data_IF_491547010243
#
_entry.id   IF_491547010243
#
_cell.length_a   1.000
_cell.length_b   1.000
_cell.length_c   1.000
_cell.angle_alpha   90.00
_cell.angle_beta   90.00
_cell.angle_gamma   90.00
#
_symmetry.space_group_name_H-M   'P 1'
#
loop_
_entity.id
_entity.type
_entity.pdbx_description
1 polymer ?
#
# COMPACT_ATOMS: atom_id res chain seq x y z
N UNK A 1 17.47 -18.77 18.65
CA UNK A 1 18.46 -19.19 17.86
C UNK A 1 18.41 -17.73 17.00
N UNK A 2 19.40 -16.93 17.15
CA UNK A 2 19.83 -15.89 16.95
C UNK A 2 20.35 -15.94 15.46
N UNK A 3 19.66 -15.65 14.53
CA UNK A 3 20.66 -15.96 12.84
C UNK A 3 21.52 -14.16 12.85
N UNK A 4 22.50 -14.55 13.23
CA UNK A 4 23.22 -13.31 12.76
C UNK A 4 23.63 -13.20 11.83
N UNK A 5 22.51 -12.00 10.72
CA UNK A 5 22.86 -11.77 9.83
C UNK A 5 24.18 -11.63 8.83
N UNK A 6 24.68 -12.01 7.93
CA UNK A 6 26.01 -12.05 7.66
C UNK A 6 26.27 -10.02 6.74
N UNK A 7 26.78 -9.37 7.28
CA UNK A 7 26.78 -8.31 6.56
C UNK A 7 27.41 -7.72 5.50
N UNK A 8 28.05 -8.96 4.81
CA UNK A 8 28.39 -9.34 3.36
C UNK A 8 27.73 -10.09 2.08
N UNK A 9 26.06 -10.16 2.71
CA UNK A 9 24.92 -10.72 1.93
C UNK A 9 24.41 -9.99 0.78
N UNK A 10 24.50 -8.54 1.08
CA UNK A 10 24.16 -7.62 -0.28
C UNK A 10 24.99 -6.83 -0.76
N UNK A 11 26.39 -7.37 -1.17
CA UNK A 11 28.10 -7.19 -1.58
C UNK A 11 28.01 -7.84 -3.11
N UNK A 12 27.21 -8.64 -3.08
CA UNK A 12 27.84 -9.33 -4.12
C UNK A 12 27.27 -8.75 -5.67
N UNK A 13 26.53 -7.97 -5.86
CA UNK A 13 26.43 -7.45 -7.16
C UNK A 13 26.77 -6.16 -7.42
N UNK A 14 27.37 -5.30 -6.25
CA UNK A 14 28.40 -4.35 -6.36
C UNK A 14 29.72 -4.51 -6.61
N UNK A 15 30.19 -5.91 -5.70
CA UNK A 15 31.12 -6.63 -6.15
C UNK A 15 31.05 -6.58 -7.78
N UNK A 16 30.50 -7.70 -8.21
CA UNK A 16 30.67 -7.80 -9.82
C UNK A 16 30.45 -6.84 -11.00
N UNK A 17 29.21 -5.76 -10.28
CA UNK A 17 29.32 -4.61 -11.06
C UNK A 17 30.47 -3.92 -11.03
N UNK A 18 32.00 -4.20 -10.20
CA UNK A 18 32.95 -3.17 -9.82
C UNK A 18 32.62 -1.72 -8.99
N UNK A 19 31.62 -1.47 -8.05
CA UNK A 19 30.83 -0.58 -7.39
C UNK A 19 31.23 -0.36 -6.07
N UNK A 20 31.90 -1.48 -5.55
CA UNK A 20 32.49 -1.47 -4.39
C UNK A 20 33.80 -0.53 -3.95
N UNK A 21 34.25 0.30 -3.46
CA UNK A 21 34.91 1.37 -3.25
C UNK A 21 36.76 0.05 -2.33
N UNK A 22 37.67 0.56 -2.47
CA UNK A 22 38.87 -0.75 -2.49
C UNK A 22 38.89 -1.32 -0.99
N UNK A 23 38.14 -0.46 -0.27
CA UNK A 23 38.39 -1.38 1.45
C UNK A 23 37.38 -2.30 1.52
N UNK A 24 35.92 -2.23 1.26
CA UNK A 24 34.64 -3.21 1.37
C UNK A 24 35.08 -4.25 0.05
N UNK A 25 35.77 -4.07 -0.94
CA UNK A 25 36.57 -5.01 -2.35
C UNK A 25 37.43 -5.95 -1.08
N UNK A 26 38.26 -5.15 -0.54
CA UNK A 26 39.52 -6.33 -0.01
C UNK A 26 38.41 -6.85 1.08
N UNK A 27 37.43 -6.52 1.83
CA UNK A 27 37.01 -6.80 3.16
C UNK A 27 36.41 -8.14 2.32
N UNK A 28 35.13 -7.95 1.14
CA UNK A 28 34.78 -8.61 0.69
C UNK A 28 35.19 -10.17 -0.27
N UNK A 29 36.18 -9.88 -0.74
CA UNK A 29 37.03 -10.64 -0.92
C UNK A 29 37.86 -11.87 0.17
N UNK A 30 38.07 -11.50 1.43
CA UNK A 30 38.73 -11.90 2.30
C UNK A 30 37.40 -12.74 3.18
N UNK A 31 36.68 -12.34 2.72
CA UNK A 31 35.09 -12.86 3.11
C UNK A 31 34.70 -14.17 2.39
N UNK A 32 34.76 -13.98 1.00
CA UNK A 32 34.71 -14.97 -0.21
C UNK A 32 35.48 -16.19 0.22
N UNK A 33 37.07 -16.09 0.89
CA UNK A 33 37.48 -17.29 0.89
C UNK A 33 36.90 -17.89 1.65
N UNK A 34 35.71 -17.92 2.58
CA UNK A 34 35.64 -18.88 4.11
C UNK A 34 34.00 -18.60 4.17
N UNK A 35 33.46 -18.13 2.99
CA UNK A 35 31.76 -18.39 2.71
C UNK A 35 31.18 -18.70 1.43
N UNK A 36 30.55 -19.72 1.23
CA UNK A 36 30.20 -20.27 0.14
C UNK A 36 29.23 -19.87 -0.20
N UNK A 37 28.15 -19.30 0.67
CA UNK A 37 26.89 -18.98 -0.30
C UNK A 37 27.07 -17.30 -0.53
N UNK A 38 27.99 -16.55 -0.36
CA UNK A 38 28.60 -15.54 -1.13
C UNK A 38 29.44 -15.80 -1.98
N UNK A 39 30.06 -16.74 -2.23
CA UNK A 39 31.00 -17.07 -3.53
C UNK A 39 29.99 -17.47 -4.21
N UNK A 40 28.60 -18.45 -3.94
CA UNK A 40 27.68 -18.96 -5.12
C UNK A 40 27.16 -17.60 -5.74
N UNK A 41 26.60 -16.81 -4.69
CA UNK A 41 25.59 -15.23 -4.98
C UNK A 41 26.59 -14.59 -6.49
N UNK A 42 27.78 -14.38 -6.28
CA UNK A 42 28.59 -13.82 -7.33
C UNK A 42 28.91 -14.65 -8.29
N UNK A 43 28.57 -15.90 -8.08
CA UNK A 43 29.02 -17.06 -9.71
C UNK A 43 27.65 -16.50 -10.03
N UNK A 44 26.50 -16.52 -9.59
CA UNK A 44 25.42 -16.17 -10.68
C UNK A 44 25.42 -15.03 -10.70
N UNK A 45 25.69 -13.69 -10.69
CA UNK A 45 25.68 -12.77 -11.31
C UNK A 45 26.39 -12.55 -12.01
N UNK A 46 27.96 -13.24 -12.63
CA UNK A 46 28.74 -13.11 -13.03
C UNK A 46 28.81 -13.32 -14.41
N UNK A 47 27.57 -13.07 -14.94
CA UNK A 47 26.95 -13.41 -16.56
C UNK A 47 26.78 -12.13 -17.11
N UNK A 48 26.14 -10.94 -16.04
CA UNK A 48 25.41 -9.93 -16.06
C UNK A 48 26.25 -9.00 -16.44
N UNK A 49 27.62 -8.79 -16.45
CA UNK A 49 28.41 -7.93 -17.32
C UNK A 49 28.51 -7.56 -18.74
N UNK A 50 28.74 -8.74 -18.76
CA UNK A 50 29.30 -8.48 -20.27
C UNK A 50 27.25 -8.16 -21.75
N UNK A 51 26.69 -8.98 -20.62
CA UNK A 51 25.23 -8.34 -21.19
C UNK A 51 24.96 -7.11 -21.20
N UNK A 52 25.13 -6.45 -19.65
CA UNK A 52 25.21 -4.47 -19.58
C UNK A 52 26.07 -3.73 -20.10
N UNK A 53 27.44 -4.41 -20.31
CA UNK A 53 27.85 -3.70 -21.89
C UNK A 53 27.89 -3.84 -23.22
N UNK A 54 26.47 -4.36 -23.65
CA UNK A 54 25.94 -4.64 -24.94
C UNK A 54 24.90 -3.48 -24.93
N UNK A 55 24.38 -3.49 -23.65
CA UNK A 55 23.43 -1.66 -23.60
C UNK A 55 24.27 -1.08 -24.09
N UNK A 56 23.43 -0.22 -24.56
CA UNK A 56 24.28 1.32 -25.18
C UNK A 56 23.73 2.12 -24.57
N UNK A 57 24.71 2.94 -23.83
CA UNK A 57 24.02 4.26 -22.56
C UNK A 57 23.31 5.34 -23.64
N UNK A 58 23.74 5.14 -24.82
CA UNK A 58 23.25 6.31 -25.68
C UNK A 58 21.63 6.18 -26.43
N UNK A 59 20.87 5.19 -25.68
CA UNK A 59 19.39 5.47 -25.92
C UNK A 59 19.19 7.40 -24.81
N UNK A 60 18.48 7.84 -26.18
CA UNK A 60 18.31 9.16 -25.73
C UNK A 60 17.22 8.98 -24.20
N UNK A 61 17.74 8.93 -23.14
CA UNK A 61 17.36 9.12 -22.15
C UNK A 61 16.08 10.01 -21.88
N UNK A 62 14.61 9.47 -22.02
CA UNK A 62 13.56 10.50 -22.46
C UNK A 62 13.59 11.77 -21.37
N UNK A 63 13.74 12.78 -22.11
CA UNK A 63 14.05 14.24 -21.42
C UNK A 63 12.54 14.07 -20.38
N UNK A 64 13.21 14.24 -19.19
CA UNK A 64 12.13 14.42 -17.89
C UNK A 64 11.65 15.40 -17.97
N UNK A 65 10.47 15.67 -18.55
CA UNK A 65 9.52 17.41 -18.41
C UNK A 65 9.98 17.67 -17.15
N UNK A 66 10.66 18.88 -17.39
CA UNK A 66 10.47 19.76 -15.95
C UNK A 66 9.47 20.03 -15.10
N UNK A 67 9.05 19.53 -13.70
CA UNK A 67 8.30 18.90 -13.20
C UNK A 67 7.64 20.69 -13.09
N UNK A 68 6.17 20.68 -13.44
CA UNK A 68 5.26 22.08 -13.43
C UNK A 68 5.49 22.84 -11.92
N UNK A 69 6.25 24.15 -11.97
CA UNK A 69 5.94 24.74 -10.90
C UNK A 69 4.92 25.40 -9.96
N UNK A 70 3.73 24.36 -10.87
CA UNK A 70 2.48 25.02 -10.42
C UNK A 70 1.89 23.96 -9.50
N UNK A 71 2.80 22.68 -9.35
CA UNK A 71 1.93 21.75 -8.15
C UNK A 71 2.04 22.03 -6.76
N UNK A 72 2.82 23.14 -6.21
CA UNK A 72 3.29 23.24 -5.14
C UNK A 72 2.16 24.30 -5.01
N UNK A 73 1.82 25.40 -5.85
CA UNK A 73 0.26 26.40 -5.49
C UNK A 73 -1.11 25.47 -5.83
N UNK A 74 -0.99 24.48 -6.59
CA UNK A 74 -1.99 23.96 -7.05
C UNK A 74 -2.73 23.08 -5.73
N UNK A 75 -1.38 22.47 -4.63
CA UNK A 75 -2.25 21.71 -3.63
C UNK A 75 -2.43 22.53 -2.39
N UNK A 76 -1.73 23.73 -2.56
CA UNK A 76 -2.45 24.48 -1.80
C UNK A 76 -3.81 25.22 -1.88
N UNK A 77 -3.86 25.62 -3.04
CA UNK A 77 -5.25 25.77 -3.30
C UNK A 77 -6.42 24.52 -2.64
N UNK A 78 -5.97 23.24 -3.06
CA UNK A 78 -7.38 22.31 -3.04
C UNK A 78 -7.50 22.06 -1.15
N UNK A 79 -6.09 22.06 -0.87
CA UNK A 79 -6.51 22.42 1.49
C UNK A 79 -7.14 23.60 1.55
N UNK A 80 -7.02 24.63 0.89
CA UNK A 80 -7.62 25.66 1.56
C UNK A 80 -9.24 25.66 1.19
N UNK A 81 -9.71 25.30 0.14
CA UNK A 81 -11.08 24.67 -0.11
C UNK A 81 -11.92 23.84 0.68
N UNK A 82 -11.14 22.66 0.93
CA UNK A 82 -11.19 21.85 1.75
C UNK A 82 -11.67 22.48 2.95
N UNK A 83 -10.81 23.14 3.52
CA UNK A 83 -11.06 23.80 4.82
C UNK A 83 -11.91 25.02 5.04
N UNK A 84 -12.53 25.92 4.00
CA UNK A 84 -13.61 26.45 4.16
C UNK A 84 -15.25 25.53 3.54
N UNK A 85 -14.84 24.92 3.37
CA UNK A 85 -16.34 23.73 3.08
C UNK A 85 -16.14 23.29 4.37
N UNK A 86 -15.33 22.35 4.73
CA UNK A 86 -15.67 21.77 5.99
C UNK A 86 -16.05 22.73 7.20
N UNK A 87 -15.46 24.21 7.59
CA UNK A 87 -16.09 25.25 8.05
C UNK A 87 -17.80 25.56 7.69
N UNK A 88 -18.00 25.70 6.55
CA UNK A 88 -18.85 26.12 6.33
C UNK A 88 -20.15 24.82 6.61
N UNK A 89 -19.74 23.74 6.26
CA UNK A 89 -20.33 22.28 6.65
C UNK A 89 -20.55 22.05 8.24
N UNK A 90 -19.54 22.87 8.95
CA UNK A 90 -19.90 22.50 10.25
C UNK A 90 -21.13 23.84 11.29
N UNK A 91 -20.72 24.78 10.08
CA UNK A 91 -21.52 26.25 10.67
C UNK A 91 -22.76 25.74 10.00
N UNK A 92 -23.00 25.20 9.25
CA UNK A 92 -24.35 24.32 9.02
C UNK A 92 -25.06 22.88 9.72
N UNK A 93 -24.34 22.63 10.13
CA UNK A 93 -24.89 21.91 11.45
C UNK A 93 -25.09 22.59 12.45
N UNK A 94 -24.39 23.37 13.07
CA UNK A 94 -25.00 24.12 14.08
C UNK A 94 -26.14 25.19 14.24
N UNK A 95 -26.19 25.68 12.94
CA UNK A 95 -27.85 25.68 12.29
C UNK A 95 -29.06 24.92 12.34
N UNK A 96 -28.68 23.61 12.01
CA UNK A 96 -29.43 22.81 12.16
C UNK A 96 -30.55 22.60 13.39
N UNK A 97 -28.93 22.20 14.00
CA UNK A 97 -29.07 21.75 15.66
C UNK A 97 -30.18 22.78 16.49
N UNK A 98 -29.93 24.11 15.95
CA UNK A 98 -31.02 24.89 16.50
C UNK A 98 -32.25 25.00 15.85
N UNK A 99 -32.28 24.85 14.67
CA UNK A 99 -33.48 24.50 14.28
C UNK A 99 -34.56 22.80 15.01
N UNK A 100 -33.40 22.19 15.01
CA UNK A 100 -34.11 21.03 15.11
C UNK A 100 -34.59 20.72 16.72
N UNK A 101 -34.37 21.94 17.68
CA UNK A 101 -34.68 21.99 18.80
C UNK A 101 -35.63 23.40 19.32
N UNK A 102 -36.37 23.51 18.18
CA UNK A 102 -37.38 24.61 17.73
C UNK A 102 -38.72 23.40 17.08
N UNK A 103 -37.80 22.83 16.24
CA UNK A 103 -39.01 22.48 15.48
C UNK A 103 -39.26 20.55 15.43
N UNK A 104 -39.96 20.15 16.31
CA UNK A 104 -40.39 18.73 16.72
C UNK A 104 -41.18 18.46 15.27
N UNK A 105 -41.29 16.98 15.05
CA UNK A 105 -41.61 16.14 14.66
C UNK A 105 -41.51 15.98 13.25
N UNK A 106 -40.69 14.46 12.49
CA UNK A 106 -41.09 13.57 11.48
C UNK A 106 -39.58 14.31 10.33
N UNK A 107 -39.40 12.95 9.89
CA UNK A 107 -39.11 12.45 8.55
C UNK A 107 -38.14 11.44 9.38
N UNK A 108 -38.69 10.18 8.58
CA UNK A 108 -38.49 8.77 8.71
C UNK A 108 -37.44 9.02 6.76
N UNK A 109 -36.05 8.84 7.19
CA UNK A 109 -35.40 8.64 5.81
C UNK A 109 -33.96 7.59 5.64
N UNK A 110 -34.32 6.31 5.56
CA UNK A 110 -33.65 5.56 5.23
C UNK A 110 -32.76 6.08 4.17
N UNK A 111 -31.53 6.06 3.37
CA UNK A 111 -30.72 6.37 2.34
C UNK A 111 -28.98 6.06 2.51
N UNK A 112 -29.08 4.68 2.11
CA UNK A 112 -27.63 4.74 1.30
C UNK A 112 -26.49 5.35 1.12
N UNK A 113 -25.16 4.16 1.82
CA UNK A 113 -23.99 4.42 1.17
C UNK A 113 -23.34 5.33 -0.08
N UNK A 114 -22.36 6.28 -0.13
CA UNK A 114 -22.14 6.62 -1.16
C UNK A 114 -21.34 5.89 -1.97
N UNK A 115 -21.17 6.24 -3.31
CA UNK A 115 -19.95 5.61 -4.13
C UNK A 115 -18.97 5.65 -3.82
N UNK A 116 -17.46 4.66 -3.87
CA UNK A 116 -16.13 4.99 -3.59
C UNK A 116 -16.20 6.25 -5.13
N UNK A 117 -15.21 7.38 -4.26
CA UNK A 117 -14.32 8.21 -5.31
C UNK A 117 -13.77 7.53 -6.22
N UNK A 118 -13.41 7.21 -7.63
CA UNK A 118 -12.23 7.09 -8.21
C UNK A 118 -11.20 7.90 -7.86
N UNK A 119 -10.20 6.81 -7.40
CA UNK A 119 -8.61 7.82 -7.12
C UNK A 119 -8.34 8.36 -6.33
N UNK A 120 -9.34 8.27 -4.76
CA UNK A 120 -9.21 9.04 -3.14
C UNK A 120 -8.86 7.99 -2.59
N UNK A 121 -8.66 7.66 -1.70
CA UNK A 121 -7.91 6.81 -0.50
C UNK A 121 -9.87 6.90 0.52
N UNK A 122 -10.07 5.38 0.21
CA UNK A 122 -11.14 5.08 0.96
C UNK A 122 -10.83 4.36 1.93
N UNK A 123 -11.36 5.06 3.12
CA UNK A 123 -11.15 4.57 4.80
C UNK A 123 -12.04 3.27 4.88
N UNK A 124 -11.57 2.47 5.35
CA UNK A 124 -12.33 1.03 5.57
C UNK A 124 -13.13 1.41 7.23
N UNK A 125 -13.94 0.62 6.90
CA UNK A 125 -15.06 0.25 8.64
C UNK A 125 -14.22 -1.31 9.26
N UNK A 126 -14.25 -1.22 10.59
CA UNK A 126 -13.95 -2.38 11.49
C UNK A 126 -15.45 -3.25 11.58
N UNK A 127 -14.82 -4.41 11.07
CA UNK A 127 -16.34 -4.84 11.42
C UNK A 127 -16.23 -5.50 12.46
N UNK A 128 -15.25 -5.59 13.41
CA UNK A 128 -15.38 -5.61 14.75
C UNK A 128 -14.37 -4.36 15.55
N UNK A 129 -14.07 -4.64 16.93
CA UNK A 129 -13.35 -4.05 17.68
C UNK A 129 -11.66 -4.29 17.72
N UNK A 130 -11.59 -4.59 16.34
CA UNK A 130 -9.48 -4.70 15.77
C UNK A 130 -9.46 -3.64 16.00
N UNK A 131 -7.84 -3.43 16.78
CA UNK A 131 -6.78 -1.60 16.73
C UNK A 131 -6.81 -1.93 15.39
N UNK A 132 -7.27 -2.11 14.18
CA UNK A 132 -6.61 -1.96 12.94
C UNK A 132 -7.46 -0.64 11.69
N UNK A 133 -6.63 0.15 11.43
CA UNK A 133 -6.72 0.99 10.68
C UNK A 133 -6.54 1.04 9.39
N UNK A 134 -7.29 0.82 8.14
CA UNK A 134 -6.72 0.81 6.79
C UNK A 134 -7.05 1.94 5.94
N UNK A 135 -6.42 2.23 5.10
CA UNK A 135 -6.74 2.86 3.99
C UNK A 135 -6.43 2.11 2.49
N UNK A 136 -7.85 2.33 1.33
CA UNK A 136 -7.49 1.46 0.38
C UNK A 136 -7.38 2.70 -0.66
N UNK A 137 -6.75 2.43 -1.77
CA UNK A 137 -6.55 3.13 -2.64
C UNK A 137 -6.82 2.16 -3.96
N UNK A 138 -8.04 2.24 -4.77
CA UNK A 138 -8.53 1.36 -6.23
C UNK A 138 -8.02 2.71 -7.31
N UNK A 139 -6.61 2.20 -8.12
CA UNK A 139 -6.58 2.75 -8.94
C UNK A 139 -6.74 2.08 -10.48
N UNK A 140 -7.65 2.73 -11.43
CA UNK A 140 -7.99 2.11 -12.25
C UNK A 140 -6.61 1.88 -13.67
N UNK A 141 -6.81 0.81 -14.18
CA UNK A 141 -5.47 0.45 -14.74
C UNK A 141 -6.63 -0.18 -15.97
N UNK A 142 -5.72 -0.71 -17.63
CA UNK A 142 -6.17 -0.78 -18.74
C UNK A 142 -6.56 -2.03 -18.69
N UNK A 143 -5.76 -3.24 -17.85
CA UNK A 143 -6.10 -4.22 -17.57
C UNK A 143 -7.27 -4.59 -16.48
N UNK A 144 -7.63 -3.20 -15.85
CA UNK A 144 -8.42 -3.96 -14.37
C UNK A 144 -7.72 -3.25 -13.67
N UNK A 145 -7.75 -3.03 -12.10
CA UNK A 145 -7.65 -2.27 -10.75
C UNK A 145 -6.45 -3.25 -9.87
N UNK A 146 -5.58 -1.92 -9.63
CA UNK A 146 -4.68 -1.82 -9.08
C UNK A 146 -5.64 -1.77 -7.38
N UNK A 147 -4.99 -2.49 -6.29
CA UNK A 147 -5.70 -2.20 -4.84
C UNK A 147 -4.41 -2.49 -4.44
N UNK A 148 -4.15 -1.08 -3.66
CA UNK A 148 -3.52 -0.95 -2.80
C UNK A 148 -3.56 -0.52 -1.76
N UNK A 149 -3.37 -1.03 -0.17
CA UNK A 149 -3.87 -1.38 1.23
C UNK A 149 -2.92 -0.73 2.29
N UNK A 150 -3.28 0.40 3.16
CA UNK A 150 -2.18 1.04 3.98
C UNK A 150 -2.70 0.19 5.38
N UNK A 151 -2.03 -0.60 5.93
CA UNK A 151 -2.48 -0.95 7.11
C UNK A 151 -1.67 -0.27 8.51
N UNK A 152 -2.51 0.28 9.48
CA UNK A 152 -2.12 1.05 10.78
C UNK A 152 -2.27 -0.12 11.65
N UNK A 153 -1.34 -0.81 12.38
CA UNK A 153 -1.67 -2.05 13.61
C UNK A 153 -1.58 -0.93 14.66
N UNK A 154 -2.84 -0.59 15.90
CA UNK A 154 -2.95 -0.20 16.68
C UNK A 154 -1.97 -0.82 18.16
N UNK A 155 -0.82 -0.31 18.63
CA UNK A 155 -0.62 -1.17 20.31
C UNK A 155 -0.05 -2.31 20.40
N UNK A 156 0.80 -2.68 21.71
CA UNK A 156 0.83 -3.85 21.22
C UNK A 156 -0.44 -4.88 21.94
N UNK A 157 -1.37 -4.65 21.40
CA UNK A 157 -2.89 -5.23 21.69
C UNK A 157 -2.63 -6.39 20.32
N UNK A 158 -1.53 -6.10 19.55
CA UNK A 158 -1.42 -7.78 18.61
C UNK A 158 -1.96 -8.33 19.48
N UNK A 159 -2.76 -9.59 18.45
CA UNK A 159 -3.07 -11.09 19.19
C UNK A 159 -1.80 -11.29 20.05
N UNK A 160 -1.76 -11.77 21.19
CA UNK A 160 -0.40 -12.64 21.64
C UNK A 160 -1.12 -13.83 21.52
N UNK A 161 -0.73 -14.24 20.26
CA UNK A 161 -1.30 -16.00 19.67
C UNK A 161 -0.94 -16.17 18.55
N UNK A 162 -0.87 -17.11 17.69
CA UNK A 162 -0.36 -17.81 16.44
C UNK A 162 -0.08 -16.31 15.03
N UNK A 163 0.79 -16.56 14.43
CA UNK A 163 0.61 -16.19 12.80
C UNK A 163 -0.06 -15.87 12.44
N UNK A 164 -1.12 -14.31 12.05
CA UNK A 164 -2.29 -14.49 11.88
C UNK A 164 -1.94 -14.16 9.73
N UNK A 165 -2.92 -14.95 9.27
CA UNK A 165 -2.79 -14.49 7.82
C UNK A 165 -4.19 -13.67 7.58
N UNK A 166 -3.89 -12.62 6.82
CA UNK A 166 -4.86 -12.12 6.39
C UNK A 166 -4.96 -12.28 4.83
N UNK A 167 -6.58 -11.98 4.31
CA UNK A 167 -6.45 -12.01 2.82
C UNK A 167 -7.75 -10.58 2.24
N UNK A 168 -6.50 -10.07 1.18
CA UNK A 168 -7.74 -9.05 0.75
C UNK A 168 -8.72 -9.25 -0.46
N UNK A 169 -9.63 -9.45 -0.26
CA UNK A 169 -10.61 -10.07 -1.33
C UNK A 169 -12.19 -8.63 -1.84
N UNK A 170 -11.71 -8.90 -3.35
CA UNK A 170 -12.42 -7.63 -3.88
C UNK A 170 -13.98 -8.72 -4.09
N UNK A 171 -15.07 -8.43 -3.69
CA UNK A 171 -16.15 -8.82 -4.16
C UNK A 171 -16.80 -7.34 -5.21
N UNK A 172 -17.63 -8.50 -6.58
CA UNK A 172 -17.84 -7.93 -7.22
C UNK A 172 -19.42 -7.37 -7.20
N UNK A 173 -19.70 -6.78 -8.41
CA UNK A 173 -20.96 -5.54 -8.44
C UNK A 173 -22.47 -6.47 -8.99
N UNK A 174 -21.82 -7.56 -10.05
CA UNK A 174 -22.34 -8.49 -10.66
C UNK A 174 -23.03 -9.48 -9.85
N UNK A 175 -22.60 -9.48 -8.63
CA UNK A 175 -22.93 -11.09 -7.43
C UNK A 175 -22.15 -12.18 -7.80
N UNK A 176 -20.63 -11.61 -8.68
CA UNK A 176 -20.17 -12.90 -9.16
C UNK A 176 -18.85 -13.39 -7.96
N UNK A 177 -18.05 -14.07 -8.42
CA UNK A 177 -17.40 -14.87 -7.42
C UNK A 177 -16.46 -13.93 -6.59
N UNK A 178 -15.86 -13.66 -5.35
CA UNK A 178 -15.23 -13.07 -4.48
C UNK A 178 -13.82 -13.30 -4.97
N UNK A 179 -13.60 -12.20 -5.21
CA UNK A 179 -11.48 -12.60 -5.73
C UNK A 179 -10.81 -12.02 -4.32
N UNK A 180 -9.92 -13.16 -4.00
CA UNK A 180 -8.51 -13.00 -3.33
C UNK A 180 -7.66 -12.65 -4.01
N UNK A 181 -6.90 -10.86 -4.17
CA UNK A 181 -6.28 -10.45 -4.58
C UNK A 181 -4.51 -10.57 -3.70
N UNK A 182 -4.49 -10.49 -2.54
CA UNK A 182 -3.60 -10.46 -1.73
C UNK A 182 -3.76 -11.15 -0.71
N UNK A 183 -2.38 -11.56 0.12
CA UNK A 183 -2.53 -11.77 1.55
C UNK A 183 -1.35 -11.95 1.76
N UNK A 184 -0.95 -11.74 3.38
CA UNK A 184 0.08 -11.53 4.17
C UNK A 184 -0.10 -11.84 5.88
N UNK A 185 1.18 -12.12 6.13
CA UNK A 185 1.14 -12.47 7.31
C UNK A 185 0.98 -11.21 8.26
N UNK A 186 0.42 -10.65 9.15
CA UNK A 186 -0.10 -9.28 10.53
C UNK A 186 0.79 -9.53 10.99
N UNK A 187 2.12 -8.29 11.18
CA UNK A 187 3.25 -8.36 11.96
C UNK A 187 2.66 -7.56 13.02
N UNK A 188 2.73 -7.66 14.56
CA UNK A 188 2.45 -6.66 15.44
C UNK A 188 3.02 -5.40 15.38
N UNK A 189 2.58 -4.03 16.13
CA UNK A 189 3.58 -3.30 16.05
C UNK A 189 4.14 -2.96 14.73
N UNK A 190 3.44 -3.02 13.31
CA UNK A 190 3.95 -2.89 12.56
C UNK A 190 3.44 -2.78 11.08
N UNK A 191 3.46 -1.34 10.38
CA UNK A 191 2.39 -1.03 9.43
C UNK A 191 2.68 -1.94 8.10
N UNK A 192 1.65 -2.32 7.68
CA UNK A 192 1.78 -3.44 6.25
C UNK A 192 1.28 -2.35 5.47
N UNK A 193 2.03 -2.26 4.02
CA UNK A 193 1.36 -1.95 2.67
C UNK A 193 1.10 -2.89 2.04
N UNK A 194 -0.18 -3.15 1.65
CA UNK A 194 -0.41 -4.66 0.53
C UNK A 194 -0.84 -4.15 -0.96
N UNK A 195 -0.58 -4.44 -1.79
CA UNK A 195 -0.87 -4.62 -2.72
C UNK A 195 -1.26 -5.71 -3.81
N UNK A 196 -1.76 -5.66 -4.03
CA UNK A 196 -3.03 -6.82 -5.48
C UNK A 196 -3.48 -6.31 -6.32
N UNK A 197 -4.00 -7.27 -7.31
CA UNK A 197 -4.75 -6.90 -8.27
C UNK A 197 -5.89 -7.94 -8.82
N UNK A 198 -6.77 -7.17 -9.48
CA UNK A 198 -7.93 -7.77 -10.06
C UNK A 198 -8.32 -7.29 -11.84
N UNK A 199 -8.97 -8.19 -12.54
CA UNK A 199 -9.21 -7.64 -13.63
C UNK A 199 -10.57 -7.26 -13.63
N UNK A 200 -11.49 -6.83 -12.39
CA UNK A 200 -12.38 -6.41 -12.23
C UNK A 200 -12.06 -4.74 -12.47
N UNK A 201 -12.70 -4.02 -13.49
CA UNK A 201 -12.74 -2.17 -13.11
C UNK A 201 -13.35 -2.03 -12.02
N UNK A 202 -12.52 -0.68 -11.57
CA UNK A 202 -12.83 -0.11 -10.31
C UNK A 202 -14.48 0.09 -9.88
N UNK A 203 -15.14 0.14 -11.30
CA UNK A 203 -16.79 0.46 -10.96
C UNK A 203 -17.21 -0.68 -11.05
N UNK A 204 -16.72 -1.58 -11.11
CA UNK A 204 -17.60 -2.70 -10.95
C UNK A 204 -17.20 -3.47 -9.89
N UNK A 205 -16.84 -2.65 -8.69
CA UNK A 205 -15.98 -3.39 -6.94
C UNK A 205 -17.01 -3.15 -6.44
N UNK A 206 -17.94 -3.99 -5.79
CA UNK A 206 -19.10 -3.20 -4.92
C UNK A 206 -18.42 -2.91 -3.52
N UNK A 207 -17.51 -3.73 -3.24
CA UNK A 207 -17.07 -3.80 -1.65
C UNK A 207 -15.00 -4.33 -1.78
N UNK A 208 -14.77 -4.56 -1.07
CA UNK A 208 -13.34 -4.66 -0.42
C UNK A 208 -13.28 -5.21 0.96
N UNK A 209 -12.89 -6.20 1.18
CA UNK A 209 -12.80 -6.74 2.29
C UNK A 209 -11.26 -6.97 2.87
N UNK A 210 -11.09 -6.83 4.20
CA UNK A 210 -9.88 -7.91 4.96
C UNK A 210 -10.71 -8.89 5.84
N UNK A 211 -10.04 -9.84 5.44
CA UNK A 211 -10.54 -11.60 5.80
C UNK A 211 -9.76 -12.22 6.70
N UNK A 212 -9.72 -12.70 7.54
CA UNK A 212 -9.21 -14.16 8.07
C UNK A 212 -8.94 -15.54 6.82
N UNK A 213 -8.19 -16.16 7.38
CA UNK A 213 -8.04 -17.27 6.29
C UNK A 213 -9.65 -18.49 7.17
N UNK A 214 -10.06 -18.30 7.88
CA UNK A 214 -11.28 -18.84 8.02
C UNK A 214 -12.51 -18.09 8.08
N UNK A 215 -12.60 -17.29 6.96
CA UNK A 215 -13.08 -16.65 6.73
C UNK A 215 -14.50 -15.19 6.95
N UNK A 216 -13.40 -14.86 8.12
CA UNK A 216 -14.49 -14.00 9.38
C UNK A 216 -13.58 -12.62 8.52
N UNK A 217 -14.73 -11.50 8.48
CA UNK A 217 -14.65 -10.53 8.17
C UNK A 217 -14.02 -9.78 9.23
N UNK A 218 -12.68 -8.60 8.65
CA UNK A 218 -12.34 -7.91 9.64
C UNK A 218 -12.02 -6.06 9.53
N UNK A 219 -11.93 -6.17 7.83
CA UNK A 219 -11.92 -4.55 7.59
C UNK A 219 -13.33 -4.91 6.11
N UNK A 220 -14.16 -3.93 6.02
CA UNK A 220 -14.97 -3.76 4.81
C UNK A 220 -15.18 -2.22 3.93
N UNK A 221 -14.91 -1.60 3.26
CA UNK A 221 -14.97 -0.39 2.30
C UNK A 221 -16.53 -0.15 2.78
#
# INVERSE_FOLDING_TARGET
>A
MTSSTDPFEEFDAAYVLGALDDDDRAAYEQHLQTCDACTAAVAELRSLPPLLARAQPDEPRPEVPPMPQTLLPGMLRTVRRSRIRRRLAVGAAAAVAAVALVGGTAVLADRGDPPPSIGQPVAMSTASAAPIRASLHLQPMAWGTKVTMECLYEGDRAPQGPRRTYELVVLPKDGGTPQTVARWAVLPGRDATVTGSTDLTAAAISQVQVRTTDGRVVLHT
#
